data_IF_127807873734
#
_entry.id   IF_127807873734
#
_cell.length_a   1.000
_cell.length_b   1.000
_cell.length_c   1.000
_cell.angle_alpha   90.00
_cell.angle_beta   90.00
_cell.angle_gamma   90.00
#
_symmetry.space_group_name_H-M   'P 1'
#
loop_
_entity.id
_entity.type
_entity.pdbx_description
1 polymer ?
#
# COMPACT_ATOMS: atom_id res chain seq x y z
N UNK A 1 7.58 -17.94 -20.95
CA UNK A 1 6.05 -18.55 -19.45
C UNK A 1 5.19 -17.74 -19.86
N UNK A 2 3.89 -18.56 -19.79
CA UNK A 2 2.79 -17.65 -19.68
C UNK A 2 2.80 -16.70 -18.54
N UNK A 3 1.92 -16.12 -18.36
CA UNK A 3 1.51 -14.95 -17.31
C UNK A 3 0.34 -15.75 -16.36
N UNK A 4 0.76 -15.87 -14.86
CA UNK A 4 -0.14 -16.46 -14.12
C UNK A 4 -1.44 -15.94 -14.25
N UNK A 5 -2.83 -16.54 -13.47
CA UNK A 5 -4.03 -15.92 -13.41
C UNK A 5 -4.03 -14.83 -12.61
N UNK A 6 -4.19 -13.43 -13.01
CA UNK A 6 -4.24 -12.66 -12.17
C UNK A 6 -5.68 -12.55 -10.81
N UNK A 7 -6.04 -13.40 -11.40
CA UNK A 7 -7.18 -13.75 -9.77
C UNK A 7 -6.90 -14.19 -8.58
N UNK A 8 -5.18 -15.21 -9.25
CA UNK A 8 -5.23 -16.52 -7.98
C UNK A 8 -4.29 -15.97 -6.78
N UNK A 9 -5.47 -14.83 -6.14
CA UNK A 9 -4.34 -14.29 -5.38
C UNK A 9 -4.82 -15.45 -3.88
N UNK A 10 -4.25 -15.42 -3.24
CA UNK A 10 -4.12 -16.25 -1.48
C UNK A 10 -2.88 -15.12 -1.26
N UNK A 11 -2.97 -14.22 -0.98
CA UNK A 11 -2.13 -13.40 -0.17
C UNK A 11 -1.69 -13.34 1.36
N UNK A 12 -0.71 -13.50 1.40
CA UNK A 12 -0.21 -13.27 3.03
C UNK A 12 -0.96 -11.93 3.78
N UNK A 13 -0.45 -12.49 5.09
CA UNK A 13 -1.62 -11.42 5.79
C UNK A 13 0.22 -10.59 6.68
N UNK A 14 -0.08 -9.31 7.32
CA UNK A 14 0.51 -8.20 7.48
C UNK A 14 1.49 -9.24 8.38
N UNK A 15 1.46 -9.75 9.40
CA UNK A 15 2.36 -10.50 10.30
C UNK A 15 3.14 -11.46 9.85
N UNK A 16 2.84 -11.87 8.59
CA UNK A 16 3.43 -13.07 7.88
C UNK A 16 4.75 -12.21 7.16
N UNK A 17 4.33 -10.98 6.36
CA UNK A 17 4.97 -10.09 5.62
C UNK A 17 5.98 -9.06 6.73
N UNK A 18 5.99 -9.08 7.98
CA UNK A 18 6.71 -8.11 9.12
C UNK A 18 7.54 -9.27 9.65
N UNK A 19 6.83 -10.85 9.73
CA UNK A 19 7.59 -11.76 9.81
C UNK A 19 8.92 -11.43 8.90
N UNK A 20 8.53 -11.69 7.82
CA UNK A 20 9.67 -11.97 6.34
C UNK A 20 10.66 -10.70 6.61
N UNK A 21 10.16 -9.55 6.99
CA UNK A 21 11.11 -8.33 6.57
C UNK A 21 11.54 -7.96 8.08
N UNK A 22 11.38 -9.09 8.85
CA UNK A 22 12.32 -8.42 10.42
C UNK A 22 13.43 -7.78 10.26
N UNK A 23 14.66 -8.64 9.08
CA UNK A 23 16.08 -8.28 9.44
C UNK A 23 16.26 -7.35 8.33
N UNK A 24 15.13 -6.65 7.45
CA UNK A 24 15.91 -5.97 6.23
C UNK A 24 16.01 -4.52 6.87
N UNK A 25 15.46 -3.81 7.74
CA UNK A 25 16.11 -2.42 8.49
C UNK A 25 15.82 -1.40 7.54
N UNK A 26 15.23 -1.68 6.46
CA UNK A 26 14.60 -0.67 5.67
C UNK A 26 13.04 -0.18 5.12
N UNK A 27 12.77 1.22 5.30
CA UNK A 27 11.90 1.81 5.35
C UNK A 27 10.83 1.35 4.55
N UNK A 28 9.28 0.74 4.72
CA UNK A 28 8.14 -0.18 4.39
C UNK A 28 7.14 0.30 4.91
N UNK A 29 5.78 -0.09 5.00
CA UNK A 29 4.34 -0.40 5.26
C UNK A 29 3.35 -0.74 4.86
N UNK A 30 2.64 -1.52 5.71
CA UNK A 30 1.37 -2.05 4.67
C UNK A 30 0.68 -0.89 4.17
N UNK A 31 -0.21 -1.13 3.43
CA UNK A 31 -1.07 -0.16 3.05
C UNK A 31 -2.43 -0.60 2.52
N UNK A 32 -3.25 0.06 1.87
CA UNK A 32 -4.44 -0.27 1.05
C UNK A 32 -5.52 -0.71 2.41
N UNK A 33 -6.42 -1.41 2.40
CA UNK A 33 -7.50 -2.05 3.34
C UNK A 33 -7.04 -2.64 4.42
N UNK A 34 -5.68 -3.02 4.28
CA UNK A 34 -5.51 -4.06 5.69
C UNK A 34 -4.41 -2.76 6.25
N UNK A 35 -3.96 -1.53 6.04
CA UNK A 35 -3.50 -0.61 7.26
C UNK A 35 -4.75 -0.16 7.42
N UNK A 36 -5.75 0.08 7.06
CA UNK A 36 -6.90 0.91 7.96
C UNK A 36 -7.14 -0.66 8.84
N UNK A 37 -7.34 -1.66 8.70
CA UNK A 37 -7.81 -3.05 9.79
C UNK A 37 -6.36 -3.25 10.72
N UNK A 38 -5.14 -3.08 10.67
CA UNK A 38 -4.22 -2.62 11.49
C UNK A 38 -4.40 -1.35 12.28
N UNK A 39 -4.99 -0.54 11.75
CA UNK A 39 -5.05 1.01 12.75
C UNK A 39 -6.62 0.50 13.52
N UNK A 40 -7.45 0.01 13.25
CA UNK A 40 -8.73 -0.48 13.84
C UNK A 40 -8.18 -1.77 15.12
N UNK A 41 -7.52 -1.71 15.07
CA UNK A 41 -6.56 -3.34 15.92
C UNK A 41 -7.61 -4.71 15.90
N UNK A 42 -8.39 -4.64 14.52
CA UNK A 42 -9.23 -5.97 13.86
C UNK A 42 -9.51 -5.78 12.61
N UNK A 43 -9.25 -6.94 12.09
CA UNK A 43 -9.56 -6.75 10.82
C UNK A 43 -11.51 -6.79 10.53
N UNK A 44 -11.66 -5.86 9.58
CA UNK A 44 -12.85 -5.34 9.14
C UNK A 44 -13.74 -5.84 8.07
N UNK A 45 -13.04 -6.47 7.28
CA UNK A 45 -14.17 -7.27 5.95
C UNK A 45 -12.13 -8.71 5.65
N UNK A 46 -13.06 -9.17 4.47
CA UNK A 46 -12.04 -9.72 3.61
C UNK A 46 -11.01 -8.70 3.03
N UNK A 47 -9.97 -9.54 2.75
CA UNK A 47 -8.98 -8.47 1.32
C UNK A 47 -8.66 -10.01 1.06
N UNK A 48 -8.57 -9.39 -0.66
CA UNK A 48 -7.90 -9.75 -1.79
C UNK A 48 -6.18 -10.20 -2.04
N UNK A 49 -5.54 -9.42 -1.43
CA UNK A 49 -4.49 -8.65 -1.97
C UNK A 49 -3.95 -8.54 -0.31
N UNK A 50 -2.66 -8.36 -0.68
CA UNK A 50 -1.80 -7.78 0.91
C UNK A 50 -1.08 -6.56 -0.06
N UNK A 51 -1.28 -5.32 -0.16
CA UNK A 51 -0.41 -4.03 -0.57
C UNK A 51 0.68 -3.49 0.44
N UNK A 52 1.65 -3.44 0.11
CA UNK A 52 2.52 -2.90 0.69
C UNK A 52 3.66 -1.70 0.16
N UNK A 53 4.01 -0.67 0.37
CA UNK A 53 5.49 0.30 0.34
C UNK A 53 6.45 0.42 0.55
N UNK A 54 7.16 0.29 -0.48
CA UNK A 54 8.39 0.99 0.06
C UNK A 54 9.30 2.00 -1.11
N UNK A 55 10.35 2.25 -0.53
CA UNK A 55 11.11 3.48 -1.50
C UNK A 55 12.07 2.86 -2.99
N UNK A 56 11.57 3.29 -3.85
CA UNK A 56 12.15 2.83 -5.45
C UNK A 56 13.84 2.05 -5.04
N UNK A 57 14.43 3.26 -4.19
CA UNK A 57 16.14 2.95 -3.88
C UNK A 57 16.27 1.63 -3.54
N UNK A 58 15.58 0.97 -2.68
CA UNK A 58 15.34 -0.49 -2.28
C UNK A 58 14.76 -1.40 -2.60
N UNK A 59 14.37 -1.23 -3.78
CA UNK A 59 13.79 -2.18 -4.47
C UNK A 59 14.48 -3.23 -4.90
N UNK A 60 15.56 -3.40 -4.64
CA UNK A 60 16.74 -4.62 -4.48
C UNK A 60 16.58 -5.41 -3.45
N UNK A 61 16.90 -4.67 -2.63
CA UNK A 61 17.00 -5.55 -1.18
C UNK A 61 15.54 -6.41 -0.45
N UNK A 62 14.31 -5.29 -0.80
CA UNK A 62 13.08 -6.06 -0.89
C UNK A 62 13.06 -7.34 -1.44
N UNK A 63 13.79 -7.29 -3.02
CA UNK A 63 13.23 -8.30 -3.85
C UNK A 63 13.77 -9.31 -3.55
N UNK A 64 15.05 -9.23 -3.24
CA UNK A 64 16.46 -10.43 -2.34
C UNK A 64 15.43 -10.95 -1.02
N UNK A 65 15.28 -10.39 -0.26
CA UNK A 65 14.24 -10.57 0.91
C UNK A 65 13.08 -11.78 0.61
N UNK A 66 12.62 -11.33 -0.66
CA UNK A 66 11.14 -12.40 -1.09
C UNK A 66 11.80 -13.18 -2.45
N UNK A 67 12.98 -13.97 -2.57
CA UNK A 67 13.92 -14.66 -3.58
C UNK A 67 13.25 -15.67 -3.74
N UNK A 68 12.39 -16.23 -2.65
CA UNK A 68 11.25 -17.21 -2.54
C UNK A 68 10.10 -17.26 -4.25
N UNK A 69 10.16 -15.56 -4.63
CA UNK A 69 8.98 -15.29 -4.89
C UNK A 69 9.31 -15.14 -6.51
N UNK A 70 8.33 -15.03 -7.48
CA UNK A 70 8.82 -14.61 -9.31
C UNK A 70 7.56 -13.11 -9.12
N UNK A 71 8.85 -12.33 -9.42
CA UNK A 71 7.98 -10.57 -9.72
C UNK A 71 7.68 -10.17 -10.86
N UNK A 72 6.63 -9.54 -10.88
CA UNK A 72 5.93 -9.19 -12.16
C UNK A 72 5.72 -7.68 -11.91
N UNK A 73 5.76 -7.05 -13.29
CA UNK A 73 5.36 -5.66 -13.14
C UNK A 73 4.04 -5.38 -13.34
N UNK A 74 3.10 -4.87 -12.67
CA UNK A 74 1.83 -4.54 -12.89
C UNK A 74 1.56 -3.10 -13.31
N UNK A 75 1.48 -2.65 -14.20
CA UNK A 75 1.17 -1.17 -15.11
C UNK A 75 0.47 -1.05 -16.23
N UNK A 76 -0.28 0.07 -16.29
CA UNK A 76 -1.55 0.20 -16.81
C UNK A 76 -2.24 -0.60 -17.47
N UNK A 77 -3.01 -1.88 -16.86
CA UNK A 77 -3.66 -2.87 -16.97
C UNK A 77 -2.74 -4.23 -17.57
N UNK A 78 -1.54 -4.20 -17.74
CA UNK A 78 -0.68 -5.34 -18.49
C UNK A 78 0.45 -5.43 -17.01
N UNK A 79 0.32 -6.92 -17.10
CA UNK A 79 0.65 -7.58 -15.98
C UNK A 79 2.28 -8.60 -16.91
N UNK A 80 3.36 -8.16 -16.72
CA UNK A 80 4.98 -8.96 -17.50
C UNK A 80 5.83 -9.11 -16.60
N UNK A 81 6.66 -9.93 -16.76
CA UNK A 81 7.00 -11.02 -15.37
C UNK A 81 8.34 -10.18 -15.89
N UNK A 82 8.98 -9.96 -14.34
CA UNK A 82 10.15 -9.27 -14.23
C UNK A 82 11.47 -9.88 -13.69
N UNK A 83 12.35 -10.38 -14.90
CA UNK A 83 13.13 -11.14 -14.66
C UNK A 83 14.20 -11.05 -13.57
N UNK A 84 14.98 -12.23 -12.93
CA UNK A 84 15.61 -11.99 -11.59
C UNK A 84 16.96 -11.27 -12.05
N UNK A 85 17.68 -10.98 -13.19
CA UNK A 85 18.84 -9.74 -13.25
C UNK A 85 18.02 -8.70 -13.82
N UNK A 86 16.93 -8.17 -13.94
CA UNK A 86 16.43 -6.82 -14.30
C UNK A 86 15.96 -5.76 -13.44
N UNK A 87 16.58 -4.82 -13.24
CA UNK A 87 16.36 -3.38 -11.88
C UNK A 87 14.86 -2.95 -12.19
N UNK A 88 13.88 -2.55 -11.25
CA UNK A 88 12.53 -1.87 -11.53
C UNK A 88 12.80 -1.04 -12.76
N UNK A 89 11.86 -1.14 -13.53
CA UNK A 89 11.71 0.07 -14.56
C UNK A 89 11.51 1.28 -13.92
N UNK A 90 11.56 2.42 -14.24
CA UNK A 90 11.51 3.53 -13.33
C UNK A 90 9.79 4.17 -13.61
N UNK A 91 9.62 3.51 -14.48
CA UNK A 91 7.99 3.98 -15.14
C UNK A 91 6.90 3.13 -13.98
N UNK A 92 7.72 2.04 -13.54
CA UNK A 92 6.24 0.64 -13.33
C UNK A 92 6.48 1.22 -11.00
N UNK A 93 5.06 1.45 -10.90
CA UNK A 93 5.20 1.95 -9.68
C UNK A 93 4.53 0.37 -8.68
N UNK A 94 4.50 -0.27 -9.70
CA UNK A 94 3.79 -1.89 -8.90
C UNK A 94 4.14 -3.43 -9.06
N UNK A 95 4.63 -4.20 -8.68
CA UNK A 95 5.41 -5.22 -8.29
C UNK A 95 4.18 -6.30 -7.81
N UNK A 96 3.72 -7.54 -8.40
CA UNK A 96 3.14 -8.41 -7.56
C UNK A 96 4.14 -9.38 -7.61
N UNK A 97 4.08 -10.25 -6.17
CA UNK A 97 5.17 -11.55 -6.01
C UNK A 97 4.32 -12.70 -6.09
N UNK A 98 4.63 -13.54 -7.49
CA UNK A 98 4.21 -14.64 -7.30
C UNK A 98 5.01 -15.83 -6.77
N UNK A 99 4.17 -16.93 -5.93
CA UNK A 99 4.44 -18.62 -5.45
C UNK A 99 4.57 -19.21 -6.65
N UNK A 100 5.41 -19.70 -6.72
CA UNK A 100 5.45 -20.77 -8.07
C UNK A 100 5.07 -21.97 -7.44
N UNK A 101 5.21 -22.18 -6.41
CA UNK A 101 4.97 -23.33 -6.03
C UNK A 101 3.58 -23.61 -5.37
N UNK A 102 3.38 -22.61 -4.57
CA UNK A 102 1.31 -22.35 -4.27
C UNK A 102 0.63 -22.46 -5.48
N UNK A 103 1.08 -21.68 -6.46
CA UNK A 103 0.43 -21.05 -8.07
C UNK A 103 -0.31 -19.81 -7.78
N UNK A 104 0.10 -19.03 -6.61
CA UNK A 104 -0.43 -17.98 -6.15
C UNK A 104 -0.01 -16.52 -5.85
N UNK A 105 -0.68 -15.44 -5.57
CA UNK A 105 -0.07 -14.06 -5.91
C UNK A 105 0.09 -13.92 -4.37
N UNK A 106 0.93 -13.51 -3.62
CA UNK A 106 1.07 -13.57 -2.51
C UNK A 106 1.37 -11.84 -1.67
N UNK A 107 1.72 -10.83 -2.56
CA UNK A 107 2.18 -9.83 -2.04
C UNK A 107 2.08 -8.75 -3.20
N UNK A 108 1.43 -7.37 -2.99
CA UNK A 108 1.44 -6.24 -3.74
C UNK A 108 2.25 -5.15 -3.46
N UNK A 109 3.29 -5.24 -3.63
CA UNK A 109 4.63 -4.17 -3.74
C UNK A 109 4.42 -3.00 -4.73
N UNK A 110 4.15 -1.86 -3.99
CA UNK A 110 4.14 -0.65 -4.32
C UNK A 110 5.21 0.16 -3.91
N UNK A 111 6.04 1.67 -5.34
CA UNK A 111 7.25 1.85 -4.46
C UNK A 111 6.44 3.24 -3.98
N UNK A 112 6.40 4.11 -3.75
CA UNK A 112 6.22 5.39 -2.75
C UNK A 112 7.14 6.16 -3.04
N UNK A 113 6.79 7.34 -3.58
CA UNK A 113 7.99 8.44 -4.27
C UNK A 113 8.36 10.02 -3.54
N UNK A 114 8.34 8.59 -1.99
CA UNK A 114 9.00 9.64 -1.05
C UNK A 114 10.52 9.49 -0.75
N UNK A 115 10.72 9.93 0.68
CA UNK A 115 12.11 9.49 0.90
C UNK A 115 12.20 8.57 2.20
N UNK A 116 13.97 8.84 3.07
CA UNK A 116 13.38 8.19 4.57
C UNK A 116 12.82 9.35 5.53
N UNK A 117 12.49 10.60 5.43
CA UNK A 117 12.36 11.32 6.09
C UNK A 117 11.20 12.13 5.75
N UNK A 118 10.30 12.06 4.39
CA UNK A 118 9.25 12.32 4.23
C UNK A 118 8.30 11.42 3.53
N UNK A 119 7.32 11.13 3.25
CA UNK A 119 6.08 10.59 2.44
C UNK A 119 5.43 11.38 1.70
N UNK A 120 5.60 11.11 0.13
CA UNK A 120 4.53 11.90 -0.69
C UNK A 120 3.67 11.28 -1.48
N UNK A 121 2.39 11.42 -1.55
CA UNK A 121 1.00 11.11 -2.24
C UNK A 121 1.59 10.90 -3.75
N UNK A 122 1.77 9.26 -4.15
CA UNK A 122 2.13 8.94 -5.94
C UNK A 122 1.53 8.98 -6.19
N UNK A 123 0.23 9.90 -6.49
CA UNK A 123 -0.43 10.56 -7.53
C UNK A 123 -0.09 12.14 -7.80
N UNK A 124 0.15 12.37 -6.47
CA UNK A 124 0.53 13.66 -6.91
C UNK A 124 1.67 14.36 -5.48
N UNK A 125 3.15 14.56 -6.07
CA UNK A 125 4.27 14.03 -5.19
C UNK A 125 4.42 15.52 -4.40
N UNK A 126 3.98 16.74 -5.03
CA UNK A 126 4.23 17.95 -4.44
C UNK A 126 3.12 17.65 -2.86
N UNK A 127 2.15 16.69 -2.50
CA UNK A 127 1.34 16.74 -1.57
C UNK A 127 2.24 15.63 -0.33
N UNK A 128 2.97 16.25 1.05
CA UNK A 128 3.71 15.51 1.33
C UNK A 128 3.92 16.04 3.03
N UNK A 129 4.05 14.56 3.60
CA UNK A 129 4.31 15.47 5.44
C UNK A 129 5.47 14.18 5.74
N UNK A 130 6.24 15.01 7.36
CA UNK A 130 6.66 13.89 7.23
C UNK A 130 6.83 12.38 7.41
N UNK A 131 7.53 11.45 7.46
CA UNK A 131 7.79 9.97 7.31
C UNK A 131 6.92 9.32 8.48
N UNK A 132 7.35 10.12 10.09
CA UNK A 132 7.11 9.36 11.25
C UNK A 132 5.50 9.92 11.51
N UNK A 133 4.75 10.87 10.96
CA UNK A 133 3.97 11.34 11.00
C UNK A 133 2.77 10.45 9.93
N UNK A 134 2.99 9.82 8.94
CA UNK A 134 2.62 8.91 7.99
C UNK A 134 2.86 7.43 7.78
N UNK A 135 3.67 7.00 8.93
CA UNK A 135 4.23 5.29 9.02
C UNK A 135 3.85 5.42 10.28
N UNK A 136 2.54 4.86 11.00
CA UNK A 136 2.50 4.28 12.06
C UNK A 136 2.89 2.95 12.59
N UNK A 137 2.29 2.59 13.85
CA UNK A 137 2.77 1.43 14.18
C UNK A 137 2.02 0.31 15.22
N UNK A 138 1.58 -1.07 14.84
CA UNK A 138 1.25 -1.59 15.81
C UNK A 138 2.02 -2.25 17.04
N UNK A 139 1.15 -2.86 17.77
CA UNK A 139 1.57 -3.00 19.50
C UNK A 139 3.13 -3.93 19.28
N UNK A 140 2.68 -5.18 17.95
CA UNK A 140 3.57 -5.81 17.48
C UNK A 140 4.38 -5.12 16.34
N UNK A 141 4.93 -3.76 16.32
CA UNK A 141 5.87 -3.14 15.16
C UNK A 141 5.64 -3.39 14.08
N UNK A 142 4.44 -3.78 13.49
CA UNK A 142 3.99 -3.78 12.28
C UNK A 142 3.75 -2.31 11.60
N UNK A 143 4.61 -1.82 10.64
CA UNK A 143 4.63 -0.45 10.10
C UNK A 143 3.25 -0.87 9.28
N UNK A 144 2.04 0.44 9.03
CA UNK A 144 1.11 0.41 8.47
C UNK A 144 0.94 2.25 7.97
N UNK A 145 0.54 2.22 7.00
CA UNK A 145 0.49 3.51 5.86
C UNK A 145 -1.03 4.61 7.49
N UNK A 146 -0.30 5.59 7.32
CA UNK A 146 -1.52 6.65 7.97
C UNK A 146 -3.46 6.59 7.26
N UNK A 147 -4.34 6.59 7.83
CA UNK A 147 -5.72 6.05 7.80
C UNK A 147 -6.28 7.13 6.56
N UNK A 148 -5.52 8.71 6.86
CA UNK A 148 -5.87 9.20 6.17
C UNK A 148 -5.29 9.58 5.31
N UNK A 149 -4.12 9.14 4.43
CA UNK A 149 -3.55 8.75 3.22
C UNK A 149 -4.03 7.13 2.23
N UNK A 150 -4.30 6.58 3.59
CA UNK A 150 -5.25 5.53 2.48
C UNK A 150 -6.17 5.54 2.31
N UNK A 151 -6.86 6.54 3.06
CA UNK A 151 -8.46 7.27 2.59
C UNK A 151 -8.34 8.09 1.55
N UNK A 152 -6.89 8.72 1.21
CA UNK A 152 -7.13 9.99 0.24
C UNK A 152 -6.98 9.13 -0.82
N UNK A 153 -6.40 7.79 -1.19
CA UNK A 153 -6.08 6.78 -2.35
C UNK A 153 -7.49 6.79 -2.92
N UNK A 154 -8.37 5.94 -2.01
CA UNK A 154 -9.90 5.10 -1.99
C UNK A 154 -10.80 6.15 -2.88
N UNK A 155 -10.49 7.49 -2.07
CA UNK A 155 -11.52 8.62 -2.39
C UNK A 155 -11.45 9.08 -4.01
N UNK A 156 -10.68 8.33 -4.75
CA UNK A 156 -10.11 8.62 -6.04
C UNK A 156 -11.83 7.80 -6.93
N UNK A 157 -11.87 6.28 -6.35
CA UNK A 157 -12.96 5.69 -7.31
C UNK A 157 -14.22 5.18 -6.63
N UNK A 158 -13.75 5.48 -5.23
CA UNK A 158 -15.17 5.43 -4.44
C UNK A 158 -15.89 3.78 -4.26
N UNK A 159 -15.44 3.10 -4.87
CA UNK A 159 -15.72 1.50 -5.11
C UNK A 159 -16.80 1.36 -3.32
N UNK A 160 -17.77 0.69 -3.74
CA UNK A 160 -18.62 0.45 -1.73
C UNK A 160 -17.79 -0.37 -1.04
N UNK A 161 -17.10 -0.96 -1.29
CA UNK A 161 -16.06 -0.93 0.05
C UNK A 161 -15.25 -0.07 0.61
N UNK A 162 -14.65 0.83 -0.52
CA UNK A 162 -14.36 2.41 0.02
C UNK A 162 -14.69 2.76 0.64
N UNK A 163 -16.30 2.86 0.61
CA UNK A 163 -16.92 3.94 1.34
C UNK A 163 -17.27 3.35 2.63
N UNK A 164 -17.51 1.83 2.75
CA UNK A 164 -17.42 1.43 3.99
C UNK A 164 -16.43 1.75 4.70
N UNK A 165 -14.93 1.83 4.42
CA UNK A 165 -13.52 1.63 4.91
C UNK A 165 -13.76 3.15 5.37
N UNK A 166 -14.37 4.14 4.49
CA UNK A 166 -14.09 5.95 4.74
C UNK A 166 -15.38 5.90 6.31
N UNK A 167 -16.50 5.11 6.30
CA UNK A 167 -17.67 5.09 7.28
C UNK A 167 -17.29 4.27 8.44
N UNK A 168 -16.40 3.96 8.31
CA UNK A 168 -15.67 3.17 9.72
C UNK A 168 -14.70 3.90 10.40
N UNK A 169 -13.12 4.29 9.55
CA UNK A 169 -12.59 5.09 9.99
C UNK A 169 -13.84 6.72 10.87
N UNK A 170 -14.27 7.18 9.90
CA UNK A 170 -14.58 8.67 9.95
C UNK A 170 -14.82 9.07 11.65
N UNK A 171 -15.40 8.20 12.32
CA UNK A 171 -15.74 8.34 13.81
C UNK A 171 -14.46 8.46 15.22
N UNK A 172 -13.11 7.47 14.09
CA UNK A 172 -12.02 7.20 14.93
C UNK A 172 -11.08 8.39 14.53
N UNK A 173 -10.93 8.67 13.24
CA UNK A 173 -9.96 9.58 12.87
C UNK A 173 -9.94 10.73 13.84
N UNK A 174 -8.67 11.20 13.88
CA UNK A 174 -8.31 12.59 14.97
C UNK A 174 -8.59 13.92 13.91
N UNK A 175 -9.30 14.62 14.72
CA UNK A 175 -9.76 16.62 13.71
C UNK A 175 -8.23 16.47 13.19
N UNK A 176 -7.10 16.58 13.38
CA UNK A 176 -6.37 16.96 12.43
C UNK A 176 -6.01 16.05 10.94
N UNK A 177 -6.31 15.11 11.39
CA UNK A 177 -6.30 13.77 9.96
C UNK A 177 -7.55 14.41 9.09
N UNK A 178 -8.49 14.81 9.79
CA UNK A 178 -9.92 15.09 9.11
C UNK A 178 -9.82 15.98 8.25
N UNK A 179 -9.03 17.42 9.21
CA UNK A 179 -8.57 18.46 8.09
C UNK A 179 -7.52 18.26 6.74
N UNK A 180 -6.53 17.53 7.53
CA UNK A 180 -5.19 17.32 6.18
C UNK A 180 -6.26 16.57 4.92
N UNK A 181 -7.23 15.49 5.33
CA UNK A 181 -7.58 14.87 4.32
C UNK A 181 -8.56 15.48 3.50
N UNK A 182 -9.14 16.53 4.29
CA UNK A 182 -10.26 17.49 3.41
C UNK A 182 -9.71 18.49 2.46
N UNK A 183 -8.46 18.75 2.97
CA UNK A 183 -7.69 19.77 2.28
C UNK A 183 -7.22 19.27 1.01
N UNK A 184 -6.59 18.00 1.37
CA UNK A 184 -6.17 17.48 0.59
C UNK A 184 -7.34 16.94 -0.94
N UNK A 185 -8.22 16.59 -0.38
CA UNK A 185 -9.52 16.09 -1.14
C UNK A 185 -10.00 17.41 -1.77
N UNK A 186 -10.54 18.77 -1.42
CA UNK A 186 -10.97 19.82 -1.70
C UNK A 186 -9.70 20.32 -3.08
N UNK A 187 -8.39 19.94 -3.01
CA UNK A 187 -7.44 19.79 -4.24
C UNK A 187 -7.30 19.18 -5.42
N UNK A 188 -7.37 18.06 -4.74
CA UNK A 188 -7.25 16.62 -5.70
C UNK A 188 -8.38 15.89 -6.16
N UNK A 189 -9.50 16.46 -5.59
CA UNK A 189 -10.85 15.69 -5.91
C UNK A 189 -12.03 16.38 -5.90
N UNK A 190 -12.17 17.77 -6.89
CA UNK A 190 -12.97 18.78 -6.01
C UNK A 190 -14.92 17.62 -5.96
N UNK A 191 -15.21 18.45 -5.05
CA UNK A 191 -16.91 18.50 -5.16
C UNK A 191 -17.01 17.03 -4.35
N UNK A 192 -15.44 16.22 -4.44
CA UNK A 192 -15.48 14.45 -3.60
C UNK A 192 -16.92 15.21 -1.97
N UNK A 193 -18.04 13.90 -1.89
CA UNK A 193 -18.72 13.79 -1.11
C UNK A 193 -18.08 13.56 0.16
N UNK A 194 -16.92 12.89 0.51
CA UNK A 194 -16.23 12.95 1.80
C UNK A 194 -15.75 14.24 2.19
N UNK A 195 -15.30 15.08 1.46
CA UNK A 195 -14.79 16.63 1.99
C UNK A 195 -15.86 17.13 2.99
N UNK A 196 -17.62 16.88 2.38
CA UNK A 196 -18.16 17.31 3.19
C UNK A 196 -18.79 16.85 3.98
N UNK A 197 -18.32 15.88 4.68
CA UNK A 197 -18.22 14.74 6.27
C UNK A 197 -17.35 14.97 6.81
N UNK A 198 -15.96 15.45 6.22
CA UNK A 198 -14.90 15.41 6.81
C UNK A 198 -14.70 16.61 7.82
#
# INVERSE_FOLDING_TARGET
MAIPDQEAWNAWQPAELARRLSDIGLPWCVAGGWALDLWHGAQTREHSDLEFTILRENFGDFRQAFSDLEFYTAHADVVERLPANQNAPSEVMQFWGFDRAAECWRIDMMIEPGTNESWAYKRDPSFKRPRAEMVMRTADDIPYLNPSAVLLFKARDRRPKDQQDFERALPKLPLMERAWLKDCLDVLHPGNEWARAL
#
